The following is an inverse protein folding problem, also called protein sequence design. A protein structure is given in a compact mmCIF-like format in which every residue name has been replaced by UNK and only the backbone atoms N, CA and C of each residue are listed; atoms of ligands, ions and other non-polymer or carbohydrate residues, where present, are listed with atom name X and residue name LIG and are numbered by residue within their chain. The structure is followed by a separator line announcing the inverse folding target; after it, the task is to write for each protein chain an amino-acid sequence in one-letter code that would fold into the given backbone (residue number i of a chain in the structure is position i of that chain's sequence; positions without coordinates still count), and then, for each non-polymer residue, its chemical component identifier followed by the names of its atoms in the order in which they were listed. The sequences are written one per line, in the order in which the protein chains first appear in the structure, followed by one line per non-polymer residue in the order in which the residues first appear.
data_IF_725483710769
#
_entry.id   IF_725483710769
#
_cell.length_a   1.000
_cell.length_b   1.000
_cell.length_c   1.000
_cell.angle_alpha   90.00
_cell.angle_beta   90.00
_cell.angle_gamma   90.00
#
_symmetry.space_group_name_H-M   'P 1'
#
loop_
_entity.id
_entity.type
_entity.pdbx_description
1 polymer ?
#
# COMPACT_ATOMS: atom_id res chain seq x y z
N UNK A 1 -9.61 -9.59 -14.41
CA UNK A 1 -10.87 -10.39 -13.52
C UNK A 1 -9.92 -11.16 -12.47
N UNK A 2 -9.80 -11.21 -11.33
CA UNK A 2 -9.35 -11.59 -10.45
C UNK A 2 -10.30 -11.78 -9.42
N UNK A 3 -11.54 -12.50 -9.50
CA UNK A 3 -12.81 -12.69 -8.66
C UNK A 3 -12.77 -13.92 -7.68
N UNK A 4 -11.35 -14.84 -8.47
CA UNK A 4 -12.01 -16.06 -7.47
C UNK A 4 -10.63 -16.87 -6.75
N UNK A 5 -9.66 -16.36 -6.24
CA UNK A 5 -8.74 -16.12 -4.96
C UNK A 5 -9.36 -15.81 -3.74
N UNK A 6 -10.41 -15.53 -3.37
CA UNK A 6 -10.50 -14.51 -1.92
C UNK A 6 -11.22 -15.61 -0.78
N UNK A 7 -11.19 -17.24 -1.23
CA UNK A 7 -11.66 -18.35 -0.78
C UNK A 7 -10.55 -19.07 0.46
N UNK A 8 -9.36 -18.78 0.02
CA UNK A 8 -7.90 -19.64 0.33
C UNK A 8 -7.53 -18.65 1.73
N UNK A 9 -7.12 -17.74 1.78
CA UNK A 9 -6.71 -16.68 2.86
C UNK A 9 -8.50 -16.02 3.73
N UNK A 10 -8.18 -16.33 4.66
CA UNK A 10 -9.71 -15.82 5.92
C UNK A 10 -9.62 -14.07 5.58
N UNK A 11 -9.29 -13.86 4.95
CA UNK A 11 -8.78 -12.01 4.10
C UNK A 11 -10.27 -10.99 4.47
N UNK A 12 -10.58 -10.49 5.09
CA UNK A 12 -11.53 -9.26 5.24
C UNK A 12 -10.93 -8.35 4.59
N UNK A 13 -11.79 -7.84 3.34
CA UNK A 13 -11.08 -6.32 2.57
C UNK A 13 -12.48 -5.62 3.41
N UNK A 14 -11.72 -4.28 4.09
CA UNK A 14 -12.84 -3.22 4.43
C UNK A 14 -12.46 -1.89 3.85
N UNK A 15 -13.12 -1.20 2.79
CA UNK A 15 -13.12 -0.23 1.83
C UNK A 15 -13.74 1.13 2.81
N UNK A 16 -12.28 2.21 2.76
CA UNK A 16 -13.28 3.89 2.96
C UNK A 16 -12.46 4.37 1.91
N UNK A 17 -13.23 4.28 1.55
CA UNK A 17 -13.35 5.85 0.01
C UNK A 17 -13.71 6.99 0.20
N UNK A 18 -12.46 8.27 0.28
CA UNK A 18 -13.43 9.35 0.16
C UNK A 18 -14.22 9.79 -1.22
N UNK A 19 -15.48 10.23 -1.04
CA UNK A 19 -16.25 10.20 -2.04
C UNK A 19 -16.17 10.96 -2.95
N UNK A 20 -15.11 11.98 -3.00
CA UNK A 20 -14.97 13.27 -3.41
C UNK A 20 -13.27 13.90 -3.77
N UNK A 21 -12.95 11.97 -3.99
CA UNK A 21 -11.36 12.18 -4.53
C UNK A 21 -10.98 13.37 -5.66
N UNK A 22 -9.87 13.71 -5.58
CA UNK A 22 -9.22 14.58 -6.65
C UNK A 22 -8.81 13.96 -8.08
N UNK A 23 -8.45 14.55 -8.74
CA UNK A 23 -7.47 13.58 -9.65
C UNK A 23 -6.21 13.72 -9.74
N UNK A 24 -5.27 12.85 -10.15
CA UNK A 24 -3.85 12.38 -10.43
C UNK A 24 -3.20 12.20 -11.31
N UNK A 25 -2.24 12.48 -11.38
CA UNK A 25 -1.19 12.00 -12.55
C UNK A 25 -0.85 10.94 -12.29
N UNK A 26 -0.80 9.74 -12.94
CA UNK A 26 -0.18 8.49 -12.84
C UNK A 26 -0.14 7.54 -13.89
N UNK A 27 0.67 6.54 -14.00
CA UNK A 27 0.47 5.19 -14.72
C UNK A 27 -0.65 4.39 -13.63
N UNK A 28 -1.55 4.09 -14.65
CA UNK A 28 -2.72 3.09 -14.05
C UNK A 28 -1.86 1.93 -13.99
N UNK A 29 -0.94 1.43 -14.61
CA UNK A 29 -0.44 -0.15 -14.51
C UNK A 29 0.87 0.38 -13.36
N UNK A 30 1.21 0.99 -13.06
CA UNK A 30 1.91 0.99 -12.02
C UNK A 30 1.73 1.17 -10.84
N UNK A 31 0.56 1.50 -10.66
CA UNK A 31 -0.28 2.24 -9.59
C UNK A 31 -0.79 1.05 -9.24
N UNK A 32 -1.03 -0.07 -9.74
CA UNK A 32 -1.93 -1.29 -9.87
C UNK A 32 -1.09 -2.17 -9.55
N UNK A 33 0.21 -2.12 -9.64
CA UNK A 33 1.72 -3.06 -9.53
C UNK A 33 2.04 -2.39 -8.05
N UNK A 34 2.08 -1.24 -7.84
CA UNK A 34 2.27 -1.03 -6.13
C UNK A 34 1.01 -1.74 -5.32
N UNK A 35 -0.09 -0.83 -5.40
CA UNK A 35 -1.18 -1.51 -5.09
C UNK A 35 -1.30 -2.96 -4.26
N UNK A 36 -0.78 -3.68 -5.52
CA UNK A 36 -0.57 -5.35 -5.62
C UNK A 36 0.22 -5.74 -4.59
N UNK A 37 1.62 -4.87 -4.64
CA UNK A 37 2.57 -5.68 -3.86
C UNK A 37 2.58 -5.45 -2.29
N UNK A 38 2.09 -4.27 -2.28
CA UNK A 38 1.40 -4.39 -0.75
C UNK A 38 0.44 -5.04 -0.06
N UNK A 39 -0.77 -5.20 -1.02
CA UNK A 39 -1.84 -6.20 -0.61
C UNK A 39 -1.07 -7.51 -0.31
N UNK A 40 -0.28 -8.25 -1.53
CA UNK A 40 0.04 -9.58 -1.00
C UNK A 40 0.86 -9.73 0.00
N UNK A 41 1.76 -8.32 0.38
CA UNK A 41 2.39 -8.32 1.69
C UNK A 41 1.80 -8.58 2.58
N UNK A 42 0.33 -7.92 3.09
CA UNK A 42 -0.55 -7.65 3.97
C UNK A 42 -1.24 -9.29 3.92
N UNK A 43 -1.52 -9.82 3.32
CA UNK A 43 -2.36 -10.89 2.94
C UNK A 43 -0.94 -12.32 3.54
N UNK A 44 -0.16 -12.19 3.05
CA UNK A 44 1.15 -13.16 3.37
C UNK A 44 1.18 -12.86 4.90
N UNK A 45 1.59 -11.73 5.41
CA UNK A 45 1.96 -11.73 6.35
C UNK A 45 0.68 -12.16 8.14
N UNK A 46 -0.36 -11.91 7.36
CA UNK A 46 -1.67 -12.34 8.05
C UNK A 46 -2.38 -13.60 8.19
N UNK A 47 -1.89 -13.95 7.02
CA UNK A 47 -1.95 -15.30 6.52
C UNK A 47 -0.91 -16.50 7.71
N UNK A 48 0.24 -16.29 7.85
CA UNK A 48 1.45 -16.81 8.50
C UNK A 48 1.37 -16.43 10.03
N UNK A 49 0.90 -15.20 10.29
CA UNK A 49 0.78 -14.91 12.18
C UNK A 49 -0.67 -15.74 12.41
N UNK A 50 -1.98 -15.29 11.95
CA UNK A 50 -3.17 -15.96 12.29
C UNK A 50 -4.39 -16.81 11.04
N UNK A 51 -3.81 -17.06 10.44
CA UNK A 51 -4.42 -17.90 9.15
C UNK A 51 -5.69 -16.65 8.75
N UNK A 52 -5.53 -15.91 8.48
CA UNK A 52 -7.06 -14.72 8.34
C UNK A 52 -6.44 -13.27 8.93
N UNK A 53 -7.43 -12.31 8.30
CA UNK A 53 -7.17 -11.14 9.19
C UNK A 53 -7.96 -10.17 8.42
N UNK A 54 -8.05 -8.94 8.55
CA UNK A 54 -8.20 -7.60 8.43
C UNK A 54 -7.59 -6.60 7.41
N UNK A 55 -8.04 -6.37 6.59
CA UNK A 55 -7.25 -5.43 5.49
C UNK A 55 -8.18 -4.83 5.24
N UNK A 56 -7.58 -3.14 6.25
CA UNK A 56 -8.40 -1.82 5.93
C UNK A 56 -7.75 -1.32 4.64
N UNK A 57 -8.61 -0.63 3.47
CA UNK A 57 -8.12 0.38 2.47
C UNK A 57 -8.62 1.38 2.33
N UNK A 58 -8.07 2.53 2.87
CA UNK A 58 -9.03 3.85 2.72
C UNK A 58 -7.83 4.89 1.62
N UNK A 59 -9.13 5.83 1.84
CA UNK A 59 -8.40 7.02 0.92
C UNK A 59 -8.76 8.22 1.19
N UNK A 60 -8.08 9.41 1.37
CA UNK A 60 -8.36 11.01 1.76
C UNK A 60 -7.62 11.86 0.97
N UNK A 61 -8.21 13.13 0.69
CA UNK A 61 -7.35 14.12 0.70
C UNK A 61 -6.86 14.49 1.89
N UNK A 62 -5.51 14.83 1.49
CA UNK A 62 -4.52 15.41 2.89
C UNK A 62 -3.99 16.81 1.90
N UNK A 63 -4.42 17.66 1.93
CA UNK A 63 -4.02 19.40 1.83
C UNK A 63 -3.70 18.59 0.26
N UNK A 64 -2.72 18.59 -0.36
CA UNK A 64 -2.98 19.11 -1.78
C UNK A 64 -2.47 17.26 -2.01
N UNK A 65 -2.55 16.47 -1.22
CA UNK A 65 -2.05 15.02 -2.03
C UNK A 65 -3.26 13.98 -1.81
N UNK A 66 -3.29 12.95 -2.73
CA UNK A 66 -4.34 11.86 -2.14
C UNK A 66 -4.08 11.15 -1.59
N UNK A 67 -4.25 10.39 -0.45
CA UNK A 67 -3.70 9.43 0.37
C UNK A 67 -4.36 8.30 -0.33
N UNK A 68 -3.45 7.23 0.11
CA UNK A 68 -3.94 5.60 -0.05
C UNK A 68 -3.37 5.03 0.92
N UNK A 69 -4.48 4.55 2.20
CA UNK A 69 -3.60 3.79 3.23
C UNK A 69 -4.06 1.99 3.51
N UNK A 70 -3.25 1.46 3.72
CA UNK A 70 -3.61 0.02 3.49
C UNK A 70 -3.05 -0.49 5.20
N UNK A 71 -4.09 -0.64 6.01
CA UNK A 71 -3.89 -1.53 7.12
C UNK A 71 -4.72 -2.86 7.25
N UNK A 72 -3.05 -3.92 7.38
CA UNK A 72 -3.05 -4.77 7.99
C UNK A 72 -3.40 -4.98 9.39
N UNK A 73 -3.91 -5.98 10.34
CA UNK A 73 -4.04 -6.41 11.50
C UNK A 73 -3.09 -7.37 11.98
N UNK A 74 -2.16 -7.85 11.07
CA UNK A 74 -1.07 -9.32 10.97
C UNK A 74 -0.14 -8.97 12.66
N UNK A 75 1.36 -9.36 11.91
CA UNK A 75 1.64 -9.18 13.46
C UNK A 75 2.88 -8.01 13.17
N UNK A 76 2.69 -7.11 12.36
CA UNK A 76 3.38 -6.10 12.72
C UNK A 76 4.91 -6.36 12.02
N UNK A 77 5.37 -5.18 12.15
CA UNK A 77 6.55 -4.84 11.54
C UNK A 77 7.90 -4.56 12.66
N UNK A 78 8.85 -5.08 12.94
CA UNK A 78 10.19 -4.38 13.91
C UNK A 78 10.46 -3.10 13.39
N UNK A 79 11.32 -2.24 14.73
CA UNK A 79 11.44 -1.04 13.69
C UNK A 79 12.55 -0.77 13.34
N UNK A 80 13.93 -1.69 13.29
CA UNK A 80 14.91 -2.16 12.68
C UNK A 80 14.33 -2.78 11.42
N UNK A 81 13.44 -3.53 11.08
CA UNK A 81 13.02 -4.04 9.48
C UNK A 81 11.98 -2.33 8.69
N UNK A 82 11.23 -1.73 9.16
CA UNK A 82 11.25 -0.55 8.65
C UNK A 82 11.99 0.35 7.76
N UNK A 83 13.22 0.15 8.30
CA UNK A 83 14.10 1.29 7.82
C UNK A 83 14.78 1.04 6.37
N UNK A 84 14.45 -0.38 6.31
CA UNK A 84 15.10 -1.50 5.24
C UNK A 84 13.76 -1.75 4.25
N UNK A 85 12.94 -1.63 4.51
CA UNK A 85 11.67 -2.48 3.84
C UNK A 85 11.41 -1.41 2.09
N UNK A 86 12.06 -0.88 2.03
CA UNK A 86 12.27 -0.60 0.37
C UNK A 86 13.59 -0.53 -0.32
N UNK A 87 14.60 -1.26 0.70
CA UNK A 87 15.90 -1.64 0.09
C UNK A 87 15.18 -2.67 -0.45
N UNK A 88 16.69 -2.78 -1.94
CA UNK A 88 16.32 -4.49 -2.73
C UNK A 88 16.87 -5.28 -2.17
N UNK A 89 16.18 -6.06 -2.07
CA UNK A 89 16.01 -7.69 -2.06
C UNK A 89 15.81 -7.76 -0.50
N UNK A 90 15.55 -7.17 0.24
CA UNK A 90 15.03 -6.82 1.93
C UNK A 90 13.56 -7.84 1.85
N UNK A 91 13.78 -8.59 2.74
CA UNK A 91 12.77 -9.44 2.73
C UNK A 91 12.80 -10.06 4.42
N UNK A 92 11.69 -10.23 5.39
CA UNK A 92 11.37 -11.34 6.44
C UNK A 92 10.53 -12.38 5.78
N UNK A 93 10.15 -12.14 4.66
CA UNK A 93 9.70 -13.84 4.55
C UNK A 93 10.26 -15.25 4.71
N UNK A 94 9.86 -15.96 4.60
CA UNK A 94 10.75 -17.19 4.45
C UNK A 94 11.42 -17.43 3.25
N UNK A 95 12.26 -18.13 3.45
CA UNK A 95 13.37 -18.54 2.55
C UNK A 95 12.81 -19.11 0.81
N UNK A 96 12.44 -18.24 -0.17
CA UNK A 96 11.96 -18.89 -1.39
C UNK A 96 10.41 -18.06 -1.24
N UNK A 97 9.93 -18.01 -0.19
CA UNK A 97 8.55 -16.98 -0.17
C UNK A 97 8.80 -15.37 -0.87
N UNK A 98 9.75 -14.43 -1.03
CA UNK A 98 9.86 -13.59 -1.25
C UNK A 98 10.92 -13.10 -1.97
N UNK A 99 10.95 -12.30 -3.63
CA UNK A 99 11.96 -11.94 -3.73
C UNK A 99 12.60 -10.27 -2.97
N UNK A 100 11.73 -10.15 -2.39
CA UNK A 100 12.45 -8.84 -1.47
C UNK A 100 12.29 -7.30 -2.42
N UNK A 101 11.97 -7.53 -3.62
CA UNK A 101 11.69 -6.46 -4.74
C UNK A 101 10.99 -5.65 -5.23
N UNK A 102 9.52 -6.13 -4.30
CA UNK A 102 8.14 -5.69 -4.79
C UNK A 102 7.91 -4.07 -4.28
N UNK A 103 8.53 -3.94 -2.84
CA UNK A 103 8.41 -2.53 -2.47
C UNK A 103 9.69 -1.44 -2.82
N UNK A 104 10.80 -2.24 -3.04
CA UNK A 104 11.68 -1.70 -3.92
C UNK A 104 11.63 -0.97 -5.36
N UNK A 105 10.54 -1.84 -6.19
CA UNK A 105 10.12 -1.33 -7.39
C UNK A 105 8.87 -0.59 -7.39
N UNK A 106 7.99 -0.27 -5.85
CA UNK A 106 7.24 0.05 -5.60
C UNK A 106 7.62 1.52 -5.51
N UNK A 107 8.39 1.40 -4.18
CA UNK A 107 9.56 3.04 -4.16
C UNK A 107 9.61 3.77 -5.42
N UNK A 108 10.33 3.75 -6.19
CA UNK A 108 10.86 3.69 -7.58
C UNK A 108 9.31 4.18 -8.27
N UNK A 109 8.40 3.54 -8.48
CA UNK A 109 7.14 4.21 -9.41
C UNK A 109 6.70 4.98 -8.28
N UNK A 110 6.41 5.13 -7.48
CA UNK A 110 5.84 6.16 -5.98
C UNK A 110 6.41 7.65 -6.51
N UNK A 111 7.99 7.19 -6.69
CA UNK A 111 8.97 8.47 -6.42
C UNK A 111 8.61 9.19 -7.76
N UNK A 112 9.09 8.03 -9.08
CA UNK A 112 8.26 8.72 -10.32
C UNK A 112 7.69 9.67 -10.39
N UNK A 113 6.29 9.57 -10.09
CA UNK A 113 5.01 9.89 -9.57
C UNK A 113 4.87 11.39 -9.04
N UNK A 114 5.82 11.80 -8.10
CA UNK A 114 6.13 13.13 -7.72
C UNK A 114 5.35 12.55 -6.04
N UNK A 115 5.44 11.08 -5.85
CA UNK A 115 4.74 10.62 -4.75
C UNK A 115 5.48 10.50 -3.35
N UNK A 116 5.34 9.75 -2.34
CA UNK A 116 5.92 8.91 -1.42
C UNK A 116 5.19 7.88 -0.70
N UNK A 117 5.85 6.87 -0.55
CA UNK A 117 5.59 5.60 0.21
C UNK A 117 6.34 5.59 1.70
N UNK A 118 5.35 4.92 2.28
CA UNK A 118 6.13 4.64 3.77
C UNK A 118 5.38 3.53 4.70
N UNK A 119 5.75 3.41 5.68
CA UNK A 119 4.61 2.56 6.57
C UNK A 119 5.31 2.48 8.13
N UNK A 120 3.93 2.74 8.68
CA UNK A 120 3.85 3.01 10.62
C UNK A 120 3.39 0.88 10.84
N UNK A 121 4.07 0.95 11.82
CA UNK A 121 3.91 -0.30 12.72
C UNK A 121 4.52 -0.51 13.82
N UNK A 122 3.55 -1.59 14.74
CA UNK A 122 3.91 -1.62 15.91
C UNK A 122 3.97 -3.13 16.18
N UNK A 123 4.94 -4.13 16.56
CA UNK A 123 4.52 -5.53 16.74
C UNK A 123 3.11 -5.91 17.12
N UNK A 124 3.04 -6.74 17.15
CA UNK A 124 1.62 -7.14 17.56
C UNK A 124 0.02 -6.00 17.63
N UNK A 125 0.64 -5.02 16.49
CA UNK A 125 -0.90 -4.30 16.15
C UNK A 125 -0.76 -4.45 14.44
N UNK A 126 -0.49 -4.90 13.75
CA UNK A 126 -0.19 -4.52 12.17
C UNK A 126 0.35 -3.17 11.87
N UNK A 127 0.28 -3.39 10.57
CA UNK A 127 1.02 -2.59 9.79
C UNK A 127 0.31 -1.88 8.92
N UNK A 128 0.49 -0.19 8.45
CA UNK A 128 0.10 0.45 7.68
C UNK A 128 1.08 0.24 6.75
N UNK A 129 0.92 0.25 5.20
CA UNK A 129 1.44 1.12 4.49
C UNK A 129 0.65 2.22 3.56
N UNK A 130 1.43 2.97 3.77
CA UNK A 130 0.93 4.68 2.92
C UNK A 130 1.33 4.76 1.86
N UNK A 131 0.62 5.21 0.72
CA UNK A 131 0.94 5.69 -0.98
C UNK A 131 0.34 7.40 -0.76
N UNK A 132 1.23 8.06 -0.61
CA UNK A 132 0.68 9.36 -0.67
C UNK A 132 1.10 10.02 -2.82
N UNK A 133 0.66 10.74 -3.44
CA UNK A 133 0.51 11.23 -4.79
C UNK A 133 -0.31 12.75 -4.94
N UNK A 134 0.87 13.31 -5.55
CA UNK A 134 0.22 14.83 -5.67
C UNK A 134 -1.06 15.09 -6.49
N UNK A 135 -2.05 16.07 -6.30
CA UNK A 135 -3.23 16.13 -6.70
C UNK A 135 -2.75 17.11 -7.99
N UNK A 136 -3.62 16.76 -9.48
CA UNK A 136 -3.42 17.72 -10.49
C UNK A 136 -4.64 19.04 -9.98
N UNK A 137 -3.52 19.89 -10.03
CA UNK A 137 -3.97 21.39 -9.41
C UNK A 137 -4.74 21.76 -11.33
N UNK A 138 -5.88 21.41 -11.98
CA UNK A 138 -6.67 22.03 -12.76
C UNK A 138 -6.28 23.32 -12.82
N UNK A 139 -5.87 24.02 -13.63
CA UNK A 139 -5.67 25.46 -14.15
C UNK A 139 -7.29 25.40 -14.07
N UNK A 140 -7.66 26.34 -13.16
CA UNK A 140 -8.80 27.20 -13.80
C UNK A 140 -8.63 28.13 -14.69
N UNK A 141 -9.04 27.67 -15.23
CA UNK A 141 -8.95 28.56 -16.73
C UNK A 141 -10.38 29.00 -16.90
N UNK A 142 -10.59 30.41 -16.62
CA UNK A 142 -11.51 30.98 -16.51
C UNK A 142 -12.46 31.63 -15.05
N UNK A 143 -12.12 32.90 -15.62
CA UNK A 143 -12.33 34.00 -14.45
C UNK A 143 -11.50 36.14 -14.95
N UNK A 144 -11.56 36.25 -15.78
CA UNK A 144 -11.60 37.53 -16.91
C UNK A 144 -10.55 37.88 -16.77
#
# INVERSE_FOLDING_TARGET
LRVYDQRVSNIQVITKFAPDLPETMADYFQLQQVFLNIVINAEYFMTEAHHGGILTITTEKVGDIIEVSFTDDGPGIAKENLVRLFDPFFTTKKIGKGTGLGLSISHGMITEHGGRIYAESELGKGATFIVELPIVIGDNEGGN
#
